data_IF_839180415692
#
_entry.id   IF_839180415692
#
_cell.length_a   1.000
_cell.length_b   1.000
_cell.length_c   1.000
_cell.angle_alpha   90.00
_cell.angle_beta   90.00
_cell.angle_gamma   90.00
#
_symmetry.space_group_name_H-M   'P 1'
#
loop_
_entity.id
_entity.type
_entity.pdbx_description
1 polymer ?
#
# COMPACT_ATOMS: atom_id res chain seq x y z
N UNK A 1 10.31 -11.85 -21.84
CA UNK A 1 10.38 -10.42 -21.25
C UNK A 1 11.49 -10.97 -19.52
N UNK A 2 12.17 -10.19 -19.48
CA UNK A 2 13.23 -9.49 -18.27
C UNK A 2 12.01 -9.50 -17.13
N UNK A 3 12.61 -10.80 -16.10
CA UNK A 3 11.64 -10.94 -14.82
C UNK A 3 11.61 -9.69 -14.13
N UNK A 4 12.63 -8.63 -14.39
CA UNK A 4 12.47 -7.59 -13.33
C UNK A 4 11.61 -6.93 -13.83
N UNK A 5 11.49 -6.08 -15.51
CA UNK A 5 10.66 -5.60 -16.42
C UNK A 5 8.79 -5.97 -16.02
N UNK A 6 8.95 -7.44 -16.27
CA UNK A 6 7.71 -7.75 -15.44
C UNK A 6 6.98 -7.54 -13.81
N UNK A 7 7.83 -7.50 -13.21
CA UNK A 7 7.55 -7.57 -11.43
C UNK A 7 7.77 -5.44 -11.63
N UNK A 8 8.06 -4.79 -11.84
CA UNK A 8 8.59 -3.34 -12.12
C UNK A 8 6.87 -2.79 -12.40
N UNK A 9 7.11 -3.55 -13.93
CA UNK A 9 5.49 -2.93 -14.27
C UNK A 9 4.17 -3.50 -14.35
N UNK A 10 4.07 -4.75 -14.72
CA UNK A 10 2.50 -5.61 -14.12
C UNK A 10 2.39 -5.72 -12.63
N UNK A 11 2.78 -6.11 -11.36
CA UNK A 11 2.85 -6.91 -10.72
C UNK A 11 2.80 -5.42 -9.79
N UNK A 12 3.51 -4.08 -10.10
CA UNK A 12 3.18 -2.99 -9.28
C UNK A 12 1.96 -2.27 -9.80
N UNK A 13 1.49 -2.25 -11.29
CA UNK A 13 0.47 -1.53 -11.62
C UNK A 13 -0.96 -2.43 -11.06
N UNK A 14 -0.61 -3.95 -10.72
CA UNK A 14 -1.54 -4.54 -10.00
C UNK A 14 -2.03 -3.84 -8.60
N UNK A 15 -1.12 -3.94 -8.17
CA UNK A 15 -0.48 -3.12 -6.50
C UNK A 15 -1.26 -1.81 -6.15
N UNK A 16 -1.40 -1.22 -7.25
CA UNK A 16 -1.51 0.17 -7.18
C UNK A 16 -3.15 0.03 -7.45
N UNK A 17 -3.76 -0.39 -8.63
CA UNK A 17 -4.71 -0.23 -8.32
C UNK A 17 -5.84 -0.92 -7.56
N UNK A 18 -5.28 -2.53 -6.56
CA UNK A 18 -5.52 -2.63 -5.38
C UNK A 18 -5.70 -1.75 -4.74
N UNK A 19 -4.58 -1.13 -4.35
CA UNK A 19 -4.33 0.16 -2.94
C UNK A 19 -5.67 1.36 -3.42
N UNK A 20 -5.37 1.41 -4.65
CA UNK A 20 -6.46 2.56 -5.20
C UNK A 20 -7.99 1.77 -4.66
N UNK A 21 -8.32 0.53 -4.65
CA UNK A 21 -9.67 0.07 -4.81
C UNK A 21 -9.72 0.15 -2.67
N UNK A 22 -8.74 -0.38 -2.30
CA UNK A 22 -9.08 -0.07 -0.83
C UNK A 22 -9.43 1.19 -0.20
N UNK A 23 -8.34 2.58 -0.84
CA UNK A 23 -9.00 3.86 -0.67
C UNK A 23 -10.44 4.25 -0.86
N UNK A 24 -10.30 4.08 -2.11
CA UNK A 24 -12.31 4.34 -2.70
C UNK A 24 -13.19 3.62 -1.71
N UNK A 25 -12.60 2.50 -1.50
CA UNK A 25 -14.08 1.65 -0.36
C UNK A 25 -13.96 2.37 0.79
N UNK A 26 -12.79 2.41 1.48
CA UNK A 26 -12.92 3.32 2.76
C UNK A 26 -13.26 4.43 2.42
N UNK A 27 -13.30 5.34 1.70
CA UNK A 27 -13.52 7.02 1.64
C UNK A 27 -15.00 6.56 1.28
N UNK A 28 -15.84 5.42 0.25
CA UNK A 28 -16.92 5.34 0.45
C UNK A 28 -17.65 4.84 1.28
N UNK A 29 -17.10 4.19 2.28
CA UNK A 29 -17.90 4.02 3.52
C UNK A 29 -17.89 5.01 4.22
N UNK A 30 -16.78 5.78 4.59
CA UNK A 30 -16.72 6.97 5.16
C UNK A 30 -17.63 8.36 5.01
N UNK A 31 -18.13 8.48 3.66
CA UNK A 31 -19.13 8.82 2.86
C UNK A 31 -20.32 8.31 3.11
N UNK A 32 -20.67 7.44 3.51
CA UNK A 32 -22.43 6.84 3.70
C UNK A 32 -22.52 6.49 4.84
N UNK A 33 -21.26 6.92 6.03
CA UNK A 33 -21.19 7.02 7.65
C UNK A 33 -22.37 8.30 7.79
N UNK A 34 -23.29 7.97 8.99
CA UNK A 34 -24.06 9.17 9.18
C UNK A 34 -23.69 9.39 10.44
N UNK A 35 -23.00 8.47 11.30
CA UNK A 35 -22.48 9.06 12.56
C UNK A 35 -21.18 7.82 12.68
N UNK A 36 -20.65 7.77 14.39
CA UNK A 36 -19.52 7.21 14.61
C UNK A 36 -20.15 6.56 15.16
N UNK A 37 -21.83 5.62 15.45
CA UNK A 37 -21.69 4.85 16.92
C UNK A 37 -21.71 3.54 16.29
N UNK A 38 -21.71 2.61 14.73
CA UNK A 38 -21.88 2.25 14.11
C UNK A 38 -19.85 1.75 14.44
N UNK A 39 -19.96 0.54 15.17
CA UNK A 39 -18.38 0.46 15.26
C UNK A 39 -17.68 -0.33 13.96
N UNK A 40 -18.82 -1.24 13.42
CA UNK A 40 -18.25 -2.09 12.35
C UNK A 40 -18.24 -1.15 10.83
N UNK A 41 -18.99 -0.15 10.63
CA UNK A 41 -18.61 0.90 9.61
C UNK A 41 -17.23 1.52 9.68
N UNK A 42 -17.12 2.35 11.47
CA UNK A 42 -15.68 2.87 11.31
C UNK A 42 -14.31 1.77 10.85
N UNK A 43 -15.09 0.07 11.60
CA UNK A 43 -13.56 -0.59 11.34
C UNK A 43 -13.44 -0.30 9.96
N UNK A 44 -14.52 -0.57 8.91
CA UNK A 44 -14.39 -0.84 7.54
C UNK A 44 -13.93 0.15 7.30
N UNK A 45 -14.13 1.67 7.76
CA UNK A 45 -12.94 2.69 6.76
C UNK A 45 -12.20 3.07 7.35
N UNK A 46 -11.24 2.81 8.80
CA UNK A 46 -9.93 2.74 8.92
C UNK A 46 -9.50 1.13 8.53
N UNK A 47 -9.81 0.28 8.45
CA UNK A 47 -8.92 -0.87 7.91
C UNK A 47 -8.96 -0.86 6.48
N UNK A 48 -9.85 -0.21 5.59
CA UNK A 48 -9.68 0.02 4.32
C UNK A 48 -8.63 1.11 4.12
N UNK A 49 -8.47 2.24 4.39
CA UNK A 49 -7.67 3.33 4.96
C UNK A 49 -6.52 2.50 5.07
N UNK A 50 -6.27 2.35 6.45
CA UNK A 50 -4.61 1.50 6.19
C UNK A 50 -3.91 1.11 5.52
N UNK A 51 -5.02 -0.37 4.96
CA UNK A 51 -4.46 -0.97 4.24
C UNK A 51 -4.13 -0.39 2.40
N UNK A 52 -4.94 0.19 2.27
CA UNK A 52 -4.73 1.31 1.09
C UNK A 52 -3.58 2.30 0.99
N UNK A 53 -3.43 2.71 1.88
CA UNK A 53 -2.17 3.84 2.52
C UNK A 53 -1.02 2.76 2.41
N UNK A 54 -0.74 1.74 3.26
CA UNK A 54 0.42 0.83 3.19
C UNK A 54 1.12 0.55 1.90
N UNK A 55 -0.10 0.09 1.09
CA UNK A 55 -0.20 -0.72 -0.20
C UNK A 55 0.72 0.48 -1.05
N UNK A 56 0.37 1.83 -0.77
CA UNK A 56 0.92 3.12 -2.25
C UNK A 56 2.21 2.87 -1.10
N UNK A 57 2.44 3.10 -0.10
CA UNK A 57 3.81 3.69 0.88
C UNK A 57 4.58 2.64 0.24
N UNK A 58 4.40 0.98 0.11
CA UNK A 58 5.35 0.07 -0.07
C UNK A 58 5.60 -0.04 -2.17
N UNK A 59 4.60 0.22 -2.56
CA UNK A 59 4.82 0.74 -3.80
C UNK A 59 5.62 2.03 -4.25
N UNK A 60 5.64 3.21 -3.70
CA UNK A 60 6.74 4.45 -3.59
C UNK A 60 8.11 3.81 -2.92
N UNK A 61 8.30 3.06 -2.02
CA UNK A 61 9.46 2.62 -1.72
C UNK A 61 9.77 1.72 -2.88
N UNK A 62 8.99 0.44 -3.27
CA UNK A 62 9.87 -0.03 -4.74
C UNK A 62 10.11 1.22 -5.47
N UNK A 63 9.90 1.66 -5.91
CA UNK A 63 9.81 2.68 -7.43
C UNK A 63 11.56 3.26 -6.83
N UNK A 64 11.63 3.86 -5.25
CA UNK A 64 12.64 5.05 -5.51
C UNK A 64 13.45 4.05 -5.23
N UNK A 65 13.79 3.00 -4.45
CA UNK A 65 14.89 2.04 -3.52
C UNK A 65 15.43 0.87 -4.26
N UNK A 66 14.08 0.60 -4.87
CA UNK A 66 14.66 -0.85 -6.12
C UNK A 66 15.85 -0.59 -7.26
N UNK A 67 17.14 -0.88 -7.23
CA UNK A 67 17.77 -0.58 -8.11
C UNK A 67 18.44 -2.38 -8.56
N UNK A 68 19.63 -2.12 -10.00
CA UNK A 68 19.59 -3.44 -10.37
C UNK A 68 20.46 -4.61 -9.50
N UNK A 69 21.26 -4.02 -7.79
CA UNK A 69 21.80 -4.89 -7.17
C UNK A 69 21.45 -5.22 -5.84
N UNK A 70 20.07 -4.89 -5.79
CA UNK A 70 19.33 -5.30 -4.41
C UNK A 70 18.96 -7.04 -4.50
N UNK A 71 19.07 -7.73 -3.19
CA UNK A 71 18.43 -8.83 -3.31
C UNK A 71 17.10 -8.46 -2.86
N UNK A 72 16.39 -8.82 -4.18
CA UNK A 72 14.90 -8.90 -4.15
C UNK A 72 14.26 -9.48 -2.87
N UNK A 73 14.86 -10.93 -2.51
CA UNK A 73 14.05 -11.40 -1.44
C UNK A 73 14.08 -11.07 -0.36
N UNK A 74 14.99 -10.31 0.27
CA UNK A 74 15.52 -9.34 1.36
C UNK A 74 14.56 -8.47 1.56
N UNK A 75 14.69 -7.44 0.15
CA UNK A 75 13.54 -6.57 -0.35
C UNK A 75 12.66 -6.60 0.42
N UNK A 76 12.05 -7.34 -0.31
CA UNK A 76 10.21 -7.89 -0.14
C UNK A 76 10.18 -8.53 1.20
N UNK A 77 10.98 -8.98 1.93
CA UNK A 77 11.00 -9.19 3.69
C UNK A 77 10.86 -7.68 4.15
N UNK A 78 12.02 -7.12 3.93
CA UNK A 78 11.84 -5.60 4.81
C UNK A 78 10.85 -4.58 4.65
N UNK A 79 9.60 -4.78 3.64
CA UNK A 79 8.43 -4.52 3.53
C UNK A 79 7.08 -5.13 3.61
N UNK A 80 7.33 -6.26 4.80
CA UNK A 80 5.96 -6.77 4.99
C UNK A 80 5.86 -6.87 6.50
N UNK A 81 6.21 -5.98 7.19
CA UNK A 81 5.59 -5.94 8.49
C UNK A 81 5.19 -4.52 8.18
N UNK A 82 4.25 -4.23 9.13
CA UNK A 82 2.50 -3.53 8.90
C UNK A 82 3.18 -2.02 9.90
N UNK A 83 3.93 -1.29 9.11
CA UNK A 83 4.20 -0.12 9.83
C UNK A 83 4.42 0.94 9.22
N UNK A 84 3.21 1.72 8.88
CA UNK A 84 2.62 2.87 8.00
C UNK A 84 4.24 4.10 8.26
N UNK A 85 4.26 4.31 9.67
CA UNK A 85 5.70 5.59 10.44
C UNK A 85 6.87 4.90 9.81
N UNK A 86 7.14 3.74 9.88
CA UNK A 86 8.37 2.97 9.29
C UNK A 86 8.59 3.70 7.62
N UNK A 87 7.29 2.80 7.18
CA UNK A 87 7.35 3.24 5.63
C UNK A 87 7.67 4.64 5.04
N UNK A 88 6.75 5.77 5.65
CA UNK A 88 6.23 7.01 5.56
C UNK A 88 8.41 7.90 6.03
N UNK A 89 9.03 6.98 6.69
CA UNK A 89 9.88 7.85 6.93
C UNK A 89 10.72 7.21 6.25
N UNK A 90 11.05 6.37 5.36
CA UNK A 90 12.24 5.76 4.20
C UNK A 90 11.86 6.63 3.01
N UNK A 91 10.45 7.23 2.64
CA UNK A 91 9.84 7.85 1.59
C UNK A 91 10.45 9.36 1.83
N UNK A 92 10.63 9.63 3.18
CA UNK A 92 10.97 10.78 3.18
C UNK A 92 12.67 11.20 3.33
N UNK A 93 13.04 10.25 3.53
CA UNK A 93 14.64 10.66 3.26
C UNK A 93 14.88 10.67 1.89
#
# INVERSE_FOLDING_TARGET
>A
MDKKYFWKNFNLGTELRLSGNFIYNGLKTFNDMHNLDYEEEIFEFLYNIAVGIERLEKILIILIEHNNTSNQKEFENSLKNHNHLYLLNRIRK
#
